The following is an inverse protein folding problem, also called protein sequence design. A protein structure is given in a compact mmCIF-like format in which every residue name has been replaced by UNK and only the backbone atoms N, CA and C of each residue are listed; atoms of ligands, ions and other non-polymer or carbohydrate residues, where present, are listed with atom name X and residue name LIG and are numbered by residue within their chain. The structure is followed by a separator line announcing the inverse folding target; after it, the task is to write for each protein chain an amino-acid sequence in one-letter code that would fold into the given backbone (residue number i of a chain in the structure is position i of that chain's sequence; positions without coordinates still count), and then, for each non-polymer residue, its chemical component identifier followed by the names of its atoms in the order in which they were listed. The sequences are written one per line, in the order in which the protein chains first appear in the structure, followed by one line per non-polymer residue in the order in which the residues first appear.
data_IF_029686579824
#
_entry.id   IF_029686579824
#
_cell.length_a   1.000
_cell.length_b   1.000
_cell.length_c   1.000
_cell.angle_alpha   90.00
_cell.angle_beta   90.00
_cell.angle_gamma   90.00
#
_symmetry.space_group_name_H-M   'P 1'
#
loop_
_entity.id
_entity.type
_entity.pdbx_description
1 polymer ?
#
# COMPACT_ATOMS: atom_id res chain seq x y z
N UNK A 1 -0.19 49.21 45.46
CA UNK A 1 0.39 47.87 44.58
C UNK A 1 1.25 48.24 44.21
N UNK A 2 2.30 47.31 44.77
CA UNK A 2 4.27 47.49 44.07
C UNK A 2 4.50 47.30 42.61
N UNK A 3 5.13 48.46 42.33
CA UNK A 3 5.55 48.57 41.00
C UNK A 3 6.24 47.22 39.99
N UNK A 4 7.26 46.58 41.08
CA UNK A 4 8.10 45.26 40.62
C UNK A 4 6.71 43.68 40.98
N UNK A 5 5.42 43.82 41.33
CA UNK A 5 4.65 43.18 41.18
C UNK A 5 4.06 43.03 40.36
N UNK A 6 3.44 43.88 39.44
CA UNK A 6 3.11 44.15 38.60
C UNK A 6 3.70 43.33 36.97
N UNK A 7 5.20 43.75 37.42
CA UNK A 7 6.40 43.48 36.47
C UNK A 7 6.02 42.24 36.00
N UNK A 8 6.60 41.41 37.09
CA UNK A 8 6.69 39.65 37.00
C UNK A 8 5.15 39.14 37.09
N UNK A 9 4.26 39.77 36.99
CA UNK A 9 2.71 39.00 36.54
C UNK A 9 2.39 39.24 35.08
N UNK A 10 3.00 40.39 34.29
CA UNK A 10 2.74 40.47 32.84
C UNK A 10 3.86 39.02 32.26
N UNK A 11 5.60 39.13 33.26
CA UNK A 11 5.96 38.15 32.36
C UNK A 11 5.77 36.64 32.33
N UNK A 12 4.82 36.19 33.53
CA UNK A 12 4.12 34.95 33.53
C UNK A 12 3.66 34.88 32.86
N UNK A 13 2.41 35.52 32.80
CA UNK A 13 1.10 35.77 31.17
C UNK A 13 1.33 35.39 30.10
N UNK A 14 2.84 36.48 29.69
CA UNK A 14 3.17 35.99 27.97
C UNK A 14 3.74 34.68 28.35
N UNK A 15 4.48 34.04 29.16
CA UNK A 15 5.11 32.51 28.83
C UNK A 15 3.98 31.66 29.13
N UNK A 16 2.77 31.92 29.75
CA UNK A 16 1.63 31.12 29.81
C UNK A 16 1.08 31.06 28.17
N UNK A 17 0.56 32.29 27.50
CA UNK A 17 0.09 32.51 26.44
C UNK A 17 1.00 32.02 25.39
N UNK A 18 2.41 31.62 25.36
CA UNK A 18 3.07 31.34 24.38
C UNK A 18 3.30 29.83 24.47
N UNK A 19 3.16 29.18 25.22
CA UNK A 19 2.98 27.74 25.88
C UNK A 19 1.88 26.95 25.78
N UNK A 20 0.53 27.66 25.19
CA UNK A 20 -0.78 27.40 25.07
C UNK A 20 -0.91 27.47 23.73
N UNK A 21 -0.21 28.67 23.33
CA UNK A 21 -0.02 28.57 21.57
C UNK A 21 0.62 27.37 21.00
N UNK A 22 1.70 27.02 21.45
CA UNK A 22 2.88 26.17 21.06
C UNK A 22 2.27 24.87 21.43
N UNK A 23 1.25 24.18 22.33
CA UNK A 23 0.47 23.08 22.68
C UNK A 23 -0.70 23.19 21.43
N UNK A 24 -1.30 23.87 21.16
CA UNK A 24 -2.61 24.52 20.09
C UNK A 24 -1.45 24.34 18.65
N UNK A 25 -0.34 23.84 18.55
CA UNK A 25 0.38 23.97 17.10
C UNK A 25 0.57 22.93 17.09
N UNK A 26 1.19 21.94 18.05
CA UNK A 26 1.29 20.46 18.06
C UNK A 26 0.09 19.42 18.15
N UNK A 27 -1.14 20.23 18.01
CA UNK A 27 -2.35 19.57 17.41
C UNK A 27 -2.74 19.58 16.04
N UNK A 28 -1.59 19.54 15.40
CA UNK A 28 -2.04 19.16 14.18
C UNK A 28 -1.77 17.38 13.94
N UNK A 29 -3.43 17.32 14.30
CA UNK A 29 -3.30 15.55 13.74
C UNK A 29 -2.53 14.74 12.88
N UNK A 30 -2.21 13.60 13.01
CA UNK A 30 -1.21 12.85 12.65
C UNK A 30 -1.07 13.27 11.00
N UNK A 31 -0.44 13.54 10.71
CA UNK A 31 0.06 14.18 9.47
C UNK A 31 0.02 12.55 9.18
N UNK A 32 -0.55 12.05 8.33
CA UNK A 32 -0.61 10.76 7.36
C UNK A 32 0.49 11.32 5.92
N UNK A 33 1.61 10.95 6.86
CA UNK A 33 2.59 11.25 5.34
C UNK A 33 3.29 10.04 5.39
N UNK A 34 3.61 9.79 4.04
CA UNK A 34 4.29 8.80 3.52
C UNK A 34 5.36 7.56 4.51
N UNK A 35 4.69 6.64 4.28
CA UNK A 35 5.82 5.65 4.89
C UNK A 35 6.84 5.10 4.34
N UNK A 36 7.90 4.94 4.13
CA UNK A 36 8.99 4.63 3.60
C UNK A 36 9.02 2.90 4.12
N UNK A 37 9.27 1.86 3.42
CA UNK A 37 9.23 0.44 3.87
C UNK A 37 10.33 -0.29 3.28
N UNK A 38 11.53 0.06 3.88
CA UNK A 38 12.61 -1.14 3.02
C UNK A 38 12.10 -2.53 2.87
N UNK A 39 12.21 -2.98 1.65
CA UNK A 39 11.80 -4.62 1.48
C UNK A 39 12.53 -5.46 0.98
N UNK A 40 12.70 -6.77 1.62
CA UNK A 40 14.09 -7.63 2.14
C UNK A 40 14.36 -8.11 0.55
N UNK A 41 15.73 -7.68 -0.07
CA UNK A 41 16.18 -8.29 -1.17
C UNK A 41 16.43 -10.07 -1.22
N UNK A 42 16.19 -10.17 -1.92
CA UNK A 42 16.20 -12.00 -2.23
C UNK A 42 17.33 -12.82 -3.49
N UNK A 43 17.63 -14.19 -3.38
CA UNK A 43 18.64 -14.62 -4.48
C UNK A 43 18.44 -16.19 -4.04
N UNK A 44 18.14 -16.59 -5.05
CA UNK A 44 18.13 -17.82 -5.29
C UNK A 44 18.64 -18.64 -6.38
N UNK A 45 19.13 -19.22 -6.00
CA UNK A 45 19.80 -20.39 -7.18
C UNK A 45 19.18 -21.67 -7.40
N UNK A 46 18.38 -22.14 -8.41
CA UNK A 46 18.06 -23.97 -8.51
C UNK A 46 18.88 -23.98 -10.08
N UNK A 47 19.21 -25.31 -10.02
CA UNK A 47 19.24 -26.29 -10.88
C UNK A 47 18.48 -27.45 -11.59
N UNK A 48 18.03 -26.70 -12.87
CA UNK A 48 16.68 -27.86 -13.28
C UNK A 48 17.15 -29.05 -13.80
N UNK A 49 16.03 -29.83 -13.93
CA UNK A 49 16.48 -30.76 -15.12
C UNK A 49 17.43 -31.89 -15.60
N UNK A 50 17.25 -30.22 -16.79
CA UNK A 50 18.43 -30.33 -18.10
C UNK A 50 19.81 -30.06 -17.16
N UNK A 51 19.86 -29.85 -16.45
CA UNK A 51 21.40 -28.90 -15.79
C UNK A 51 21.70 -27.68 -15.77
N UNK A 52 20.42 -26.78 -16.33
CA UNK A 52 20.11 -25.41 -16.73
C UNK A 52 20.38 -24.65 -14.96
N UNK A 53 21.86 -24.33 -14.87
CA UNK A 53 21.28 -23.22 -13.34
C UNK A 53 20.66 -22.17 -13.34
N UNK A 54 19.47 -21.51 -13.28
CA UNK A 54 18.93 -20.84 -13.32
C UNK A 54 19.61 -19.95 -11.53
N UNK A 55 20.12 -18.63 -11.62
CA UNK A 55 19.70 -17.62 -10.81
C UNK A 55 19.14 -16.60 -10.89
N UNK A 56 18.10 -16.02 -10.18
CA UNK A 56 16.98 -15.23 -9.69
C UNK A 56 17.70 -14.24 -8.56
N UNK A 57 17.79 -13.07 -8.89
CA UNK A 57 18.31 -12.60 -7.79
C UNK A 57 17.37 -10.75 -7.91
N UNK A 58 16.55 -10.45 -6.38
CA UNK A 58 15.44 -9.25 -6.40
C UNK A 58 16.59 -8.55 -5.72
N UNK A 59 16.99 -7.23 -5.55
CA UNK A 59 17.83 -5.97 -4.95
C UNK A 59 16.76 -4.67 -5.21
N UNK A 60 17.21 -4.18 -4.17
CA UNK A 60 16.71 -2.62 -3.68
C UNK A 60 14.68 -2.82 -3.78
N UNK A 61 14.59 -3.41 -3.14
CA UNK A 61 13.16 -3.14 -3.17
C UNK A 61 12.74 -2.40 -2.03
N UNK A 62 11.58 -1.39 -2.50
CA UNK A 62 10.91 -0.35 -1.55
C UNK A 62 9.93 -0.03 -1.48
N UNK A 63 9.02 0.10 -0.67
CA UNK A 63 7.54 0.41 -1.00
C UNK A 63 7.34 1.45 0.19
N UNK A 64 6.71 2.81 -0.23
CA UNK A 64 6.80 4.53 -0.18
C UNK A 64 5.05 3.99 -0.02
N UNK A 65 4.55 4.03 0.99
CA UNK A 65 3.01 3.82 1.57
C UNK A 65 2.80 5.35 1.58
N UNK A 66 1.66 5.55 1.12
CA UNK A 66 0.88 7.12 0.47
C UNK A 66 -0.57 6.74 1.64
N UNK A 67 -1.41 8.21 2.23
CA UNK A 67 -2.78 7.99 2.80
C UNK A 67 -3.00 7.87 1.36
N UNK A 68 -4.89 7.62 1.16
CA UNK A 68 -5.68 7.53 0.28
C UNK A 68 -5.68 8.53 -0.43
N UNK A 69 -5.39 8.88 -1.91
CA UNK A 69 -5.83 9.79 -2.97
C UNK A 69 -7.26 10.32 -2.77
N UNK A 70 -8.47 9.38 -2.45
CA UNK A 70 -9.77 9.84 -1.61
C UNK A 70 -10.25 9.91 -0.46
N UNK A 71 -8.91 10.57 0.31
CA UNK A 71 -9.33 10.35 1.61
C UNK A 71 -10.21 9.38 2.51
N UNK A 72 -10.16 8.08 2.52
CA UNK A 72 -10.51 7.02 2.80
C UNK A 72 -10.35 6.25 3.93
N UNK A 73 -10.37 6.20 4.85
CA UNK A 73 -9.20 5.46 6.34
C UNK A 73 -9.07 4.67 5.88
N UNK A 74 -9.64 3.00 5.10
CA UNK A 74 -9.20 1.73 4.69
C UNK A 74 -8.25 1.63 3.40
N UNK A 75 -8.06 3.01 2.57
CA UNK A 75 -7.17 2.42 1.34
C UNK A 75 -5.89 3.33 1.67
N UNK A 76 -5.70 2.82 1.16
CA UNK A 76 -3.57 3.44 0.64
C UNK A 76 -3.42 3.14 -0.87
N UNK A 77 -2.56 4.18 -1.15
CA UNK A 77 -1.61 4.33 -2.69
C UNK A 77 -0.52 3.61 -1.74
N UNK A 78 0.31 2.62 -2.63
CA UNK A 78 1.83 2.14 -2.39
C UNK A 78 2.17 2.25 -3.76
N UNK A 79 3.64 3.06 -3.23
CA UNK A 79 4.32 2.84 -4.46
C UNK A 79 5.73 2.13 -4.17
N UNK A 80 5.89 1.53 -5.46
CA UNK A 80 7.22 0.37 -5.31
C UNK A 80 8.41 0.34 -6.64
N UNK A 81 9.62 0.27 -5.74
CA UNK A 81 10.64 0.30 -6.33
C UNK A 81 10.96 -1.08 -6.39
N UNK A 82 12.14 -1.44 -7.46
CA UNK A 82 13.50 -2.62 -7.41
C UNK A 82 13.87 -3.04 -8.53
N UNK A 83 14.52 -3.77 -8.38
CA UNK A 83 15.68 -4.38 -9.45
C UNK A 83 15.61 -6.00 -10.06
N UNK A 84 15.55 -6.71 -10.87
CA UNK A 84 15.43 -7.95 -10.93
C UNK A 84 16.06 -8.71 -12.01
N UNK A 85 16.84 -9.11 -11.55
CA UNK A 85 18.26 -9.78 -12.45
C UNK A 85 18.38 -11.31 -12.56
N UNK A 86 18.20 -11.99 -13.56
CA UNK A 86 18.57 -12.99 -13.88
C UNK A 86 19.94 -13.64 -15.02
N UNK A 87 20.11 -14.87 -14.37
CA UNK A 87 21.16 -15.41 -15.00
C UNK A 87 20.99 -16.64 -15.21
N UNK A 88 21.43 -17.31 -16.01
CA UNK A 88 20.94 -18.72 -16.67
C UNK A 88 22.86 -19.22 -17.15
N UNK A 89 22.85 -20.44 -16.76
CA UNK A 89 23.94 -20.98 -16.58
C UNK A 89 23.77 -22.27 -17.56
N UNK A 90 24.78 -23.01 -18.18
CA UNK A 90 24.92 -24.32 -18.79
C UNK A 90 23.43 -24.93 -19.55
N UNK A 91 23.04 -25.66 -19.41
CA UNK A 91 21.72 -26.58 -20.07
C UNK A 91 21.70 -26.25 -21.52
N UNK A 92 20.33 -26.07 -22.11
CA UNK A 92 19.60 -25.93 -23.17
C UNK A 92 19.17 -24.57 -23.54
N UNK A 93 18.55 -24.43 -22.59
CA UNK A 93 17.75 -22.93 -22.47
C UNK A 93 18.47 -21.50 -22.80
N UNK A 94 17.24 -20.74 -24.14
CA UNK A 94 17.98 -19.96 -24.69
C UNK A 94 17.19 -18.50 -24.34
N UNK A 95 16.49 -18.54 -23.13
CA UNK A 95 15.87 -17.37 -22.42
C UNK A 95 14.59 -18.08 -21.50
N UNK A 96 13.84 -16.95 -21.36
CA UNK A 96 13.06 -17.09 -20.24
C UNK A 96 11.68 -15.98 -20.17
N UNK A 97 11.07 -16.60 -19.31
CA UNK A 97 9.89 -15.06 -18.93
C UNK A 97 9.51 -15.17 -17.10
N UNK A 98 10.47 -13.68 -17.14
CA UNK A 98 10.03 -13.07 -15.83
C UNK A 98 8.45 -12.71 -15.40
N UNK A 99 8.05 -13.05 -14.17
CA UNK A 99 6.82 -12.57 -13.61
C UNK A 99 7.36 -12.15 -12.10
N UNK A 100 6.75 -11.09 -11.96
CA UNK A 100 7.36 -10.32 -10.54
C UNK A 100 6.43 -9.25 -10.10
N UNK A 101 6.14 -9.16 -8.27
CA UNK A 101 5.17 -8.00 -8.08
C UNK A 101 5.28 -8.28 -6.51
N UNK A 102 3.98 -8.41 -6.10
CA UNK A 102 3.92 -8.31 -4.62
C UNK A 102 2.33 -8.98 -3.71
N UNK A 103 3.04 -10.04 -3.49
CA UNK A 103 2.08 -10.33 -2.40
C UNK A 103 1.45 -9.93 -1.02
N UNK A 104 0.37 -9.13 -0.82
CA UNK A 104 0.00 -8.45 -0.10
C UNK A 104 -0.94 -8.89 0.96
N UNK A 105 -1.04 -9.21 2.03
CA UNK A 105 -1.82 -9.54 2.91
C UNK A 105 -2.09 -8.43 3.95
N UNK A 106 -3.25 -8.75 4.40
CA UNK A 106 -4.00 -8.12 5.73
C UNK A 106 -4.62 -8.88 6.35
N UNK A 107 -4.15 -8.14 7.88
CA UNK A 107 -5.04 -8.87 8.95
C UNK A 107 -6.40 -9.32 9.06
N UNK A 108 -7.44 -8.51 8.50
CA UNK A 108 -8.69 -8.16 8.46
C UNK A 108 -8.85 -7.26 7.30
N UNK A 109 -9.89 -8.34 6.37
CA UNK A 109 -10.48 -7.86 5.45
C UNK A 109 -11.98 -6.71 5.57
N UNK A 110 -11.61 -5.72 5.54
CA UNK A 110 -13.28 -4.94 5.80
C UNK A 110 -13.80 -4.62 4.35
N UNK A 111 -15.24 -4.34 4.18
CA UNK A 111 -15.52 -3.62 3.08
C UNK A 111 -17.00 -3.08 3.88
N UNK A 112 -17.38 -1.91 3.32
CA UNK A 112 -18.85 -1.26 3.35
C UNK A 112 -19.52 -1.14 2.54
N UNK A 113 -20.99 -1.39 2.55
CA UNK A 113 -21.50 -1.11 1.41
C UNK A 113 -23.07 -0.48 1.88
N UNK A 114 -23.10 0.69 1.52
CA UNK A 114 -24.38 1.54 1.44
C UNK A 114 -25.30 1.43 -0.12
N UNK A 115 -26.06 0.59 0.81
CA UNK A 115 -27.36 0.54 -0.68
C UNK A 115 -28.56 1.78 0.05
N UNK A 116 -28.78 2.61 -0.75
CA UNK A 116 -28.90 3.52 -0.60
C UNK A 116 -31.01 3.62 -0.75
N UNK A 117 -31.53 2.89 -0.15
CA UNK A 117 -33.18 3.47 -0.54
C UNK A 117 -33.13 4.63 0.54
N UNK A 118 -33.63 5.72 0.02
CA UNK A 118 -34.04 7.26 0.79
C UNK A 118 -34.52 7.00 1.95
N UNK A 119 -33.97 7.89 2.65
CA UNK A 119 -34.21 8.25 4.36
C UNK A 119 -33.07 9.53 4.93
N UNK A 120 -32.24 8.52 5.33
CA UNK A 120 -30.74 9.41 6.05
C UNK A 120 -29.62 9.15 4.78
N UNK A 121 -29.19 10.52 4.41
CA UNK A 121 -28.18 10.60 4.11
C UNK A 121 -26.76 10.41 4.75
N UNK A 122 -26.12 9.32 4.66
CA UNK A 122 -24.66 9.28 5.63
C UNK A 122 -23.84 9.52 4.81
N UNK A 123 -22.92 10.02 4.70
CA UNK A 123 -21.85 10.33 3.51
C UNK A 123 -21.10 8.75 3.83
N UNK A 124 -20.53 8.32 3.12
CA UNK A 124 -19.44 7.30 2.85
C UNK A 124 -18.35 7.64 3.81
N UNK A 125 -18.13 8.75 4.20
CA UNK A 125 -17.07 9.17 5.33
C UNK A 125 -17.78 9.09 6.45
N UNK A 126 -18.68 9.41 6.69
CA UNK A 126 -19.35 9.27 8.48
C UNK A 126 -19.64 7.58 8.84
N UNK A 127 -19.63 6.90 7.50
CA UNK A 127 -19.91 5.44 7.96
C UNK A 127 -18.45 4.67 8.08
N UNK A 128 -17.38 5.44 7.29
CA UNK A 128 -16.05 5.05 7.55
C UNK A 128 -15.61 5.79 8.65
N UNK A 129 -15.53 6.70 9.17
CA UNK A 129 -15.59 7.19 10.23
C UNK A 129 -15.80 6.61 11.86
N UNK A 130 -17.35 6.14 11.87
CA UNK A 130 -17.91 5.81 12.76
C UNK A 130 -17.09 4.27 13.01
N UNK A 131 -16.50 3.49 11.84
CA UNK A 131 -16.21 2.20 12.12
C UNK A 131 -14.73 2.26 11.90
N UNK A 132 -14.06 3.09 12.35
CA UNK A 132 -12.35 3.60 12.80
C UNK A 132 -12.15 4.69 14.01
N UNK A 133 -13.07 4.66 14.55
CA UNK A 133 -13.62 5.01 16.61
C UNK A 133 -13.58 6.81 16.35
N UNK A 134 -13.94 7.52 14.66
CA UNK A 134 -14.26 9.16 14.63
C UNK A 134 -15.22 8.75 15.79
N UNK A 135 -16.11 9.88 16.49
CA UNK A 135 -17.27 10.28 17.02
C UNK A 135 -18.34 9.46 16.41
N UNK A 136 -18.89 8.32 17.60
CA UNK A 136 -19.95 7.64 17.07
C UNK A 136 -21.45 7.89 16.74
N UNK A 137 -21.41 8.19 14.86
CA UNK A 137 -21.85 8.54 14.37
C UNK A 137 -22.99 7.04 14.79
N UNK A 138 -23.41 7.02 15.49
CA UNK A 138 -24.78 5.96 15.71
C UNK A 138 -25.18 5.38 14.34
N UNK A 139 -24.13 3.99 13.77
CA UNK A 139 -24.97 3.28 12.70
C UNK A 139 -25.71 2.38 13.69
N UNK A 140 -26.96 2.37 13.48
CA UNK A 140 -27.81 0.82 13.81
C UNK A 140 -27.86 0.15 13.22
N UNK A 141 -26.73 -0.90 14.21
CA UNK A 141 -26.49 -2.16 13.53
C UNK A 141 -27.98 -2.86 13.85
N UNK A 142 -29.25 -2.52 14.17
CA UNK A 142 -30.73 -2.76 13.83
C UNK A 142 -31.13 -1.72 12.85
N UNK A 143 -31.11 -2.27 11.79
CA UNK A 143 -32.86 -1.10 10.91
C UNK A 143 -32.28 -0.92 9.60
N UNK A 144 -32.80 -1.60 8.22
CA UNK A 144 -32.21 -1.35 7.11
C UNK A 144 -32.01 -1.83 6.11
N UNK A 145 -32.74 -2.67 5.32
CA UNK A 145 -31.88 -3.69 4.25
C UNK A 145 -30.72 -3.03 3.32
N UNK A 146 -29.67 -3.48 3.49
CA UNK A 146 -28.38 -2.77 2.21
C UNK A 146 -27.47 -1.82 3.15
N UNK A 147 -27.66 -1.11 4.01
CA UNK A 147 -26.27 -0.99 4.96
C UNK A 147 -25.75 -1.48 5.66
N UNK A 148 -24.55 -1.91 5.52
CA UNK A 148 -23.79 -2.78 6.13
C UNK A 148 -22.18 -2.60 6.32
N UNK A 149 -21.24 -2.55 7.43
CA UNK A 149 -19.90 -3.40 7.83
C UNK A 149 -20.05 -4.62 7.92
N UNK A 150 -19.07 -5.23 6.74
CA UNK A 150 -18.58 -6.54 6.46
C UNK A 150 -17.23 -6.61 6.86
N UNK A 151 -16.55 -7.58 8.11
CA UNK A 151 -15.08 -7.89 8.07
C UNK A 151 -15.22 -9.04 8.17
N UNK A 152 -14.21 -9.45 7.44
CA UNK A 152 -13.57 -10.94 6.75
C UNK A 152 -12.47 -11.59 8.05
N UNK A 153 -11.81 -12.66 7.32
CA UNK A 153 -10.71 -12.87 7.80
C UNK A 153 -9.46 -12.16 6.64
N UNK A 154 -8.45 -11.89 6.72
CA UNK A 154 -7.64 -11.29 6.22
C UNK A 154 -7.67 -12.29 4.80
N UNK A 155 -6.92 -11.79 3.79
CA UNK A 155 -6.60 -12.25 2.45
C UNK A 155 -5.00 -11.55 1.85
N UNK A 156 -4.91 -12.54 1.44
CA UNK A 156 -3.41 -12.69 0.70
C UNK A 156 -3.73 -12.34 -0.86
N UNK A 157 -3.52 -11.10 -1.84
CA UNK A 157 -3.79 -10.94 -3.07
C UNK A 157 -2.42 -10.77 -3.54
N UNK A 158 -2.70 -11.66 -4.56
CA UNK A 158 -1.21 -10.83 -6.22
C UNK A 158 -1.19 -9.75 -6.46
N UNK A 159 -0.57 -8.87 -6.48
CA UNK A 159 0.06 -7.92 -7.30
C UNK A 159 1.01 -7.86 -8.27
N UNK A 160 1.08 -8.01 -9.56
CA UNK A 160 1.71 -7.74 -10.49
C UNK A 160 2.82 -6.38 -10.81
N UNK A 161 3.38 -6.20 -10.78
CA UNK A 161 4.61 -5.27 -10.94
C UNK A 161 4.29 -4.75 -12.70
N UNK A 162 4.52 -5.93 -13.32
CA UNK A 162 4.36 -5.29 -15.05
C UNK A 162 2.74 -5.25 -15.43
N UNK A 163 2.61 -4.34 -16.27
CA UNK A 163 1.24 -4.50 -17.03
C UNK A 163 1.99 -3.77 -18.55
N UNK A 164 2.53 -4.96 -19.16
CA UNK A 164 3.11 -4.42 -21.13
C UNK A 164 1.78 -4.53 -21.38
N UNK A 165 1.35 -3.39 -22.53
CA UNK A 165 0.17 -3.53 -23.33
C UNK A 165 0.97 -4.17 -24.84
N UNK A 166 0.35 -4.37 -25.14
CA UNK A 166 0.40 -5.47 -26.93
C UNK A 166 -1.26 -5.55 -27.45
N UNK A 167 -0.87 -5.04 -28.98
CA UNK A 167 -1.90 -5.27 -29.65
C UNK A 167 -2.16 -7.23 -29.66
N UNK A 168 -3.28 -7.77 -29.68
CA UNK A 168 -3.91 -9.38 -29.80
C UNK A 168 -4.39 -9.28 -31.34
N UNK A 169 -4.39 -11.04 -31.56
CA UNK A 169 -4.52 -11.07 -33.44
C UNK A 169 -5.83 -10.10 -33.67
N UNK A 170 -6.41 -9.33 -32.93
CA UNK A 170 -7.91 -8.82 -33.33
C UNK A 170 -7.32 -7.54 -33.08
N UNK A 171 -6.29 -7.02 -32.87
CA UNK A 171 -5.91 -5.49 -32.83
C UNK A 171 -6.81 -4.48 -31.99
N UNK A 172 -7.02 -5.11 -30.74
CA UNK A 172 -7.88 -5.12 -30.24
C UNK A 172 -6.73 -4.79 -28.81
N UNK A 173 -6.43 -3.82 -27.99
CA UNK A 173 -5.18 -3.41 -26.26
C UNK A 173 -5.76 -4.74 -25.25
N UNK A 174 -4.71 -5.77 -25.40
CA UNK A 174 -4.54 -6.80 -24.17
C UNK A 174 -3.09 -6.30 -23.17
N UNK A 175 -2.86 -7.15 -22.58
CA UNK A 175 -1.85 -6.75 -21.10
C UNK A 175 -1.08 -7.74 -21.10
N UNK A 176 -0.07 -7.85 -20.23
CA UNK A 176 0.47 -9.09 -20.09
C UNK A 176 0.95 -8.34 -18.84
N UNK A 177 1.98 -9.40 -17.61
CA UNK A 177 2.46 -8.97 -16.46
C UNK A 177 3.42 -9.54 -16.25
N UNK A 178 4.22 -10.08 -17.45
CA UNK A 178 5.63 -10.90 -17.82
C UNK A 178 6.11 -10.51 -18.79
N UNK A 179 7.47 -10.66 -18.07
CA UNK A 179 9.05 -10.00 -19.10
C UNK A 179 9.42 -11.06 -20.15
N UNK A 180 9.60 -11.11 -21.41
CA UNK A 180 10.19 -12.34 -22.25
C UNK A 180 11.75 -11.99 -21.92
N UNK A 181 12.82 -12.68 -21.84
CA UNK A 181 14.25 -12.20 -22.53
C UNK A 181 14.65 -13.15 -23.34
N UNK A 182 15.57 -12.92 -24.05
CA UNK A 182 16.40 -14.34 -24.39
C UNK A 182 17.64 -13.68 -24.74
N UNK A 183 18.91 -15.00 -24.34
CA UNK A 183 19.97 -15.14 -24.15
C UNK A 183 20.14 -16.44 -22.44
N UNK A 184 21.34 -15.31 -22.05
CA UNK A 184 21.79 -16.29 -20.76
C UNK A 184 21.48 -14.93 -19.57
N UNK A 185 21.48 -14.11 -19.93
CA UNK A 185 20.59 -12.93 -18.90
C UNK A 185 20.11 -12.67 -18.95
N UNK A 186 18.93 -11.75 -17.87
CA UNK A 186 17.67 -10.85 -18.62
C UNK A 186 17.41 -10.21 -16.91
N UNK A 187 16.83 -9.26 -17.24
CA UNK A 187 16.10 -8.22 -15.83
C UNK A 187 15.46 -7.05 -16.51
N UNK A 188 14.78 -6.48 -15.78
CA UNK A 188 14.05 -5.34 -15.64
C UNK A 188 14.33 -4.69 -14.09
N UNK A 189 14.43 -3.35 -14.03
CA UNK A 189 14.33 -2.19 -13.09
C UNK A 189 12.97 -1.44 -13.54
N UNK A 190 12.43 -1.02 -12.10
CA UNK A 190 10.81 -0.82 -12.21
C UNK A 190 10.95 0.60 -10.95
N UNK A 191 10.80 1.34 -11.34
CA UNK A 191 10.75 2.93 -9.94
C UNK A 191 9.02 3.67 -9.95
N UNK A 192 8.81 3.48 -8.71
CA UNK A 192 7.69 4.26 -8.40
C UNK A 192 6.34 3.97 -9.11
N UNK A 193 6.36 2.65 -9.55
CA UNK A 193 5.24 1.60 -9.83
C UNK A 193 3.94 1.40 -8.53
N UNK A 194 2.89 2.20 -9.11
CA UNK A 194 1.75 1.88 -7.92
C UNK A 194 0.71 1.03 -8.17
N UNK A 195 0.09 0.72 -6.99
CA UNK A 195 -1.03 0.17 -6.66
C UNK A 195 -2.01 0.69 -5.25
N UNK A 196 -2.62 0.06 -5.20
CA UNK A 196 -3.62 0.47 -4.64
C UNK A 196 -4.14 -0.50 -3.30
N UNK A 197 -3.89 -0.32 -2.16
CA UNK A 197 -4.92 -1.92 -1.38
C UNK A 197 -6.14 -1.15 -0.59
N UNK A 198 -7.11 -1.52 -0.42
CA UNK A 198 -8.13 -1.19 -0.37
C UNK A 198 -8.65 -2.13 0.59
N UNK A 199 -9.82 -2.03 1.65
CA UNK A 199 -10.60 -2.93 2.31
C UNK A 199 -9.29 -3.84 3.20
N UNK A 200 -8.15 -3.02 3.84
CA UNK A 200 -6.92 -3.28 4.53
C UNK A 200 -7.48 -3.41 5.81
N UNK A 201 -7.92 -3.58 6.77
CA UNK A 201 -8.12 -3.30 8.48
C UNK A 201 -6.80 -3.91 8.95
N UNK A 202 -6.69 -2.96 10.10
CA UNK A 202 -5.17 -3.56 10.68
C UNK A 202 -3.60 -2.91 10.10
N UNK A 203 -3.03 -4.20 10.35
CA UNK A 203 -1.92 -4.13 10.09
C UNK A 203 -1.81 -4.92 8.32
N UNK A 204 -0.77 -4.57 7.44
CA UNK A 204 -0.91 -4.69 6.32
C UNK A 204 0.44 -5.48 6.24
N UNK A 205 0.96 -6.60 5.61
CA UNK A 205 2.14 -7.18 5.03
C UNK A 205 2.50 -6.80 3.40
N UNK A 206 3.54 -6.69 2.88
CA UNK A 206 3.63 -6.83 1.82
C UNK A 206 5.11 -7.66 1.62
N UNK A 207 5.17 -8.67 0.59
CA UNK A 207 6.52 -9.61 -0.13
C UNK A 207 6.43 -9.46 -1.58
N UNK A 208 7.63 -9.17 -2.16
CA UNK A 208 7.75 -8.93 -3.15
C UNK A 208 8.51 -10.64 -3.53
N UNK A 209 8.13 -10.59 -4.95
CA UNK A 209 8.37 -12.14 -5.21
C UNK A 209 8.61 -12.06 -6.54
N UNK A 210 9.56 -13.01 -7.56
CA UNK A 210 10.13 -13.34 -8.54
C UNK A 210 10.00 -14.43 -9.08
N UNK A 211 9.26 -14.66 -10.24
CA UNK A 211 9.45 -15.99 -11.05
C UNK A 211 9.80 -16.11 -12.40
N UNK A 212 10.75 -17.20 -12.32
CA UNK A 212 11.59 -17.37 -13.59
C UNK A 212 11.12 -18.27 -14.28
N UNK A 213 10.77 -18.58 -15.30
CA UNK A 213 10.24 -19.70 -15.98
C UNK A 213 11.30 -19.85 -17.96
N UNK A 214 12.09 -21.25 -17.55
CA UNK A 214 12.76 -21.19 -18.69
C UNK A 214 12.60 -22.06 -19.72
#
# INVERSE_FOLDING_TARGET
MNSKTLRHGAKAAGVVAAATVAIGLFSTGAANADTFVPLQDGEITQTLLDGTVVTVRQTGNTANISPSMGSTPLHRNVWTSGSIDVSINGGTAKGGTIDAGYIVACQLNFGGSVNGEAGASLTPSEVVGAATGGDPASIPVEGGAGSGVSIGPGKATNVPILDIEYADDYDEEAHKSSFKFTGKSGGFTYSDETFGVSGCAGYAQARSYAKVTV
#
